data_IF_890774383390
#
_entry.id   IF_890774383390
#
_cell.length_a   1.000
_cell.length_b   1.000
_cell.length_c   1.000
_cell.angle_alpha   90.00
_cell.angle_beta   90.00
_cell.angle_gamma   90.00
#
_symmetry.space_group_name_H-M   'P 1'
#
loop_
_entity.id
_entity.type
_entity.pdbx_description
1 polymer ?
#
# COMPACT_ATOMS: atom_id res chain seq x y z
N UNK A 1 -21.19 -11.85 -6.83
CA UNK A 1 -20.35 -10.77 -6.10
C UNK A 1 -19.31 -10.35 -7.06
N UNK A 2 -18.80 -8.97 -6.84
CA UNK A 2 -17.38 -8.83 -7.65
C UNK A 2 -16.12 -8.98 -6.99
N UNK A 3 -14.86 -8.71 -7.47
CA UNK A 3 -13.87 -9.37 -6.83
C UNK A 3 -13.14 -7.47 -6.99
N UNK A 4 -12.62 -7.50 -5.93
CA UNK A 4 -12.14 -6.21 -5.38
C UNK A 4 -10.81 -6.41 -5.46
N UNK A 5 -9.77 -5.66 -6.38
CA UNK A 5 -8.28 -6.02 -5.86
C UNK A 5 -7.96 -5.17 -5.32
N UNK A 6 -8.47 -3.89 -4.94
CA UNK A 6 -8.38 -2.95 -3.50
C UNK A 6 -9.24 -2.44 -2.86
N UNK A 7 -8.74 -1.81 -1.28
CA UNK A 7 -9.91 -1.91 -0.72
C UNK A 7 -10.62 -0.58 -1.18
N UNK A 8 -11.70 -0.73 -0.34
CA UNK A 8 -12.98 0.61 -0.71
C UNK A 8 -12.18 1.97 -0.44
N UNK A 9 -12.52 2.52 -2.15
CA UNK A 9 -12.21 3.83 -2.19
C UNK A 9 -10.77 4.05 -2.05
N UNK A 10 -9.82 2.52 -2.67
CA UNK A 10 -8.76 3.19 -3.33
C UNK A 10 -8.80 2.53 -4.97
N UNK A 11 -7.66 3.30 -5.88
CA UNK A 11 -7.64 3.15 -6.67
C UNK A 11 -6.16 3.61 -7.64
N UNK A 12 -6.18 2.85 -8.94
CA UNK A 12 -4.70 2.91 -9.55
C UNK A 12 -4.72 4.08 -10.46
N UNK A 13 -3.98 5.09 -10.83
CA UNK A 13 -3.69 6.02 -11.43
C UNK A 13 -2.58 6.52 -11.74
N UNK A 14 -2.27 6.68 -12.91
CA UNK A 14 -0.63 7.51 -13.32
C UNK A 14 -0.09 8.22 -12.05
N UNK A 15 1.17 8.14 -11.70
CA UNK A 15 1.50 8.72 -10.68
C UNK A 15 2.81 9.58 -11.25
N UNK A 16 2.42 10.86 -10.78
CA UNK A 16 4.05 11.55 -10.51
C UNK A 16 5.03 11.50 -10.19
N UNK A 17 4.79 10.22 -9.14
CA UNK A 17 6.41 9.71 -8.53
C UNK A 17 6.28 8.65 -9.35
N UNK A 18 6.00 7.63 -9.97
CA UNK A 18 6.67 6.59 -10.92
C UNK A 18 5.52 5.87 -11.68
N UNK A 19 5.16 5.15 -12.55
CA UNK A 19 4.42 5.12 -13.61
C UNK A 19 3.34 4.95 -12.96
N UNK A 20 2.45 4.23 -12.51
CA UNK A 20 1.29 4.22 -11.56
C UNK A 20 1.51 3.79 -9.89
N UNK A 21 0.36 4.29 -9.44
CA UNK A 21 0.39 4.86 -8.12
C UNK A 21 -1.37 4.12 -7.28
N UNK A 22 -1.17 4.21 -6.32
CA UNK A 22 -2.68 3.87 -5.38
C UNK A 22 -2.84 5.23 -4.65
N UNK A 23 -3.91 5.37 -5.10
CA UNK A 23 -4.63 6.72 -4.74
C UNK A 23 -6.04 6.62 -3.79
N UNK A 24 -6.35 7.55 -2.76
CA UNK A 24 -7.66 7.06 -2.35
C UNK A 24 -8.42 8.54 -2.84
N UNK A 25 -9.85 7.95 -2.44
CA UNK A 25 -11.18 8.79 -3.12
C UNK A 25 -11.41 9.65 -1.87
N UNK A 26 -11.11 9.21 -0.67
CA UNK A 26 -11.51 9.90 0.49
C UNK A 26 -10.31 9.81 1.74
N UNK A 27 -10.87 10.33 2.94
CA UNK A 27 -9.81 10.95 3.92
C UNK A 27 -9.60 9.51 4.50
N UNK A 28 -8.41 9.16 4.93
CA UNK A 28 -8.04 8.26 5.40
C UNK A 28 -7.17 8.74 7.13
N UNK A 29 -7.42 7.90 8.22
CA UNK A 29 -7.12 8.36 9.93
C UNK A 29 -5.94 7.79 10.02
N UNK A 30 -5.36 8.22 10.59
CA UNK A 30 -3.57 7.43 11.31
C UNK A 30 -4.38 6.37 11.52
N UNK A 31 -4.27 5.27 11.33
CA UNK A 31 -4.08 3.95 12.24
C UNK A 31 -5.06 2.99 11.33
N UNK A 32 -5.15 3.57 10.00
CA UNK A 32 -6.59 3.07 9.13
C UNK A 32 -5.55 1.82 8.25
N UNK A 33 -6.03 0.60 8.57
CA UNK A 33 -5.69 -0.55 8.21
C UNK A 33 -6.35 -0.58 6.56
N UNK A 34 -5.16 -0.63 5.55
CA UNK A 34 -5.30 -0.60 4.45
C UNK A 34 -5.59 -2.30 3.89
N UNK A 35 -5.19 -3.26 4.76
CA UNK A 35 -4.78 -4.69 4.01
C UNK A 35 -3.95 -5.10 3.64
N UNK A 36 -4.07 -6.26 3.21
CA UNK A 36 -2.64 -7.50 3.21
C UNK A 36 -2.05 -6.71 1.57
N UNK A 37 -0.52 -6.49 1.77
CA UNK A 37 0.40 -5.90 0.64
C UNK A 37 1.56 -7.08 0.49
N UNK A 38 1.50 -7.80 1.31
CA UNK A 38 2.82 -8.84 0.93
C UNK A 38 2.51 -9.85 1.82
N UNK A 39 3.08 -11.17 0.92
CA UNK A 39 3.26 -12.63 1.78
C UNK A 39 4.18 -12.93 1.10
N UNK A 40 5.10 -13.49 2.25
CA UNK A 40 6.65 -14.42 2.07
C UNK A 40 6.35 -15.89 2.28
N UNK A 41 6.29 -16.28 1.35
CA UNK A 41 6.12 -17.73 1.14
C UNK A 41 7.21 -18.87 0.43
N UNK A 42 7.64 -19.58 0.86
CA UNK A 42 8.66 -20.46 0.47
C UNK A 42 9.97 -19.29 0.13
N UNK A 43 10.04 -18.20 0.71
CA UNK A 43 11.15 -17.65 0.23
C UNK A 43 10.74 -16.54 -1.08
N UNK A 44 9.67 -16.67 -1.05
CA UNK A 44 9.14 -15.82 -2.16
C UNK A 44 8.19 -14.90 -1.27
N UNK A 45 8.59 -13.45 -2.31
CA UNK A 45 7.23 -12.63 -2.06
C UNK A 45 6.44 -12.17 -2.66
N UNK A 46 5.26 -12.46 -2.35
CA UNK A 46 4.05 -12.42 -3.37
C UNK A 46 3.33 -11.18 -2.89
N UNK A 47 3.23 -10.27 -3.82
CA UNK A 47 2.65 -8.85 -3.82
C UNK A 47 0.76 -9.25 -4.49
N UNK A 48 0.22 -8.16 -3.49
CA UNK A 48 -0.93 -8.40 -3.82
C UNK A 48 -1.10 -7.19 -4.65
N UNK A 49 -2.18 -6.67 -5.26
CA UNK A 49 -2.36 -5.42 -6.43
C UNK A 49 -2.09 -4.59 -5.24
N UNK A 50 -2.84 -3.98 -3.95
CA UNK A 50 -2.32 -3.02 -3.17
C UNK A 50 -0.90 -3.08 -2.64
N UNK A 51 0.57 -3.97 -2.27
CA UNK A 51 1.47 -4.02 -2.55
C UNK A 51 1.84 -3.46 -3.86
N UNK A 52 1.38 -4.11 -5.17
CA UNK A 52 2.31 -4.08 -6.15
C UNK A 52 2.48 -2.93 -6.95
N UNK A 53 0.98 -1.91 -6.56
CA UNK A 53 1.32 -0.80 -7.27
C UNK A 53 1.26 0.38 -6.26
N UNK A 54 1.58 0.56 -5.06
CA UNK A 54 1.62 1.38 -4.25
C UNK A 54 3.57 1.75 -4.13
N UNK A 55 3.46 3.38 -4.55
CA UNK A 55 5.24 3.58 -4.68
C UNK A 55 6.07 3.87 -3.82
N UNK A 56 7.14 3.75 -3.85
CA UNK A 56 8.53 4.52 -3.04
C UNK A 56 8.73 5.64 -2.53
N UNK A 57 8.78 5.87 -1.15
CA UNK A 57 8.97 7.47 -0.73
C UNK A 57 10.00 7.30 0.53
N UNK A 58 11.06 8.48 0.58
CA UNK A 58 11.28 8.27 1.71
C UNK A 58 10.96 9.13 3.04
N UNK A 59 9.58 9.63 2.63
CA UNK A 59 8.61 10.08 3.20
C UNK A 59 7.52 10.01 3.43
N UNK A 60 7.25 8.53 3.68
CA UNK A 60 5.89 7.95 3.39
C UNK A 60 4.57 8.53 4.31
N UNK A 61 3.43 8.05 3.64
CA UNK A 61 2.26 8.34 4.88
C UNK A 61 1.80 7.02 5.22
N UNK A 62 2.13 6.28 4.95
CA UNK A 62 1.74 4.70 5.29
C UNK A 62 3.16 3.64 5.37
N UNK A 63 2.80 2.76 6.30
CA UNK A 63 4.19 1.89 6.92
C UNK A 63 3.05 0.55 6.29
N UNK A 64 4.26 -0.43 6.61
CA UNK A 64 4.27 -1.76 6.21
C UNK A 64 4.72 -2.75 7.59
N UNK A 65 3.59 -3.50 7.75
CA UNK A 65 3.66 -4.04 9.23
C UNK A 65 3.39 -5.63 8.91
N UNK A 66 4.58 -6.75 9.86
CA UNK A 66 3.94 -8.16 9.94
C UNK A 66 2.86 -8.60 10.95
N UNK A 67 1.88 -9.26 10.13
CA UNK A 67 1.16 -9.34 11.76
C UNK A 67 1.06 -11.00 12.12
N UNK A 68 1.19 -11.69 11.03
CA UNK A 68 1.88 -13.10 11.09
C UNK A 68 2.52 -13.97 10.11
N UNK A 69 3.18 -14.87 10.33
CA UNK A 69 4.25 -15.38 9.71
C UNK A 69 4.18 -14.93 8.01
N UNK A 70 4.83 -14.34 8.21
CA UNK A 70 5.04 -13.85 6.40
C UNK A 70 4.06 -13.13 5.71
N UNK A 71 3.11 -12.72 6.26
CA UNK A 71 2.17 -11.49 6.29
C UNK A 71 1.89 -10.15 6.87
N UNK A 72 2.12 -9.56 5.85
CA UNK A 72 2.29 -7.82 6.03
C UNK A 72 1.29 -7.27 5.23
N UNK A 73 0.90 -6.26 6.25
CA UNK A 73 0.00 -5.42 6.13
C UNK A 73 0.15 -3.55 6.01
N UNK A 74 -0.53 -2.96 5.40
CA UNK A 74 -0.28 -1.42 5.08
C UNK A 74 -1.14 -0.59 6.19
N UNK A 75 -0.78 0.11 6.86
CA UNK A 75 -1.14 1.46 8.05
C UNK A 75 -0.49 2.43 7.58
N UNK A 76 -2.12 3.47 7.20
CA UNK A 76 -1.76 4.87 7.38
C UNK A 76 -0.74 5.49 9.10
N UNK A 77 0.01 6.12 8.45
CA UNK A 77 0.44 6.90 9.71
C UNK A 77 0.66 8.26 9.53
N UNK A 78 0.36 9.13 8.30
CA UNK A 78 -0.09 10.33 8.63
C UNK A 78 -1.61 10.76 7.79
N UNK A 79 -2.43 11.59 8.04
CA UNK A 79 -3.55 12.13 7.49
C UNK A 79 -3.27 11.67 5.72
N UNK A 80 -4.21 11.25 5.24
CA UNK A 80 -4.02 11.11 3.61
C UNK A 80 -5.47 11.60 3.23
N UNK A 81 -5.75 12.94 2.82
CA UNK A 81 -6.66 13.58 1.94
C UNK A 81 -7.02 12.93 0.47
N UNK A 82 -8.36 13.32 0.18
CA UNK A 82 -8.96 12.85 -0.83
C UNK A 82 -7.89 12.99 -1.90
N UNK A 83 -7.70 12.34 -3.25
CA UNK A 83 -7.14 12.32 -4.18
C UNK A 83 -5.50 12.62 -4.60
N UNK A 84 -4.90 12.04 -2.82
CA UNK A 84 -3.43 12.05 -2.39
C UNK A 84 -2.75 10.53 -2.91
N UNK A 85 -1.63 10.32 -3.07
CA UNK A 85 -1.29 9.22 -3.76
C UNK A 85 -0.52 8.37 -1.95
N UNK A 86 -1.12 7.42 -2.14
CA UNK A 86 -0.33 6.50 -0.96
C UNK A 86 1.17 6.02 -1.47
N UNK A 87 1.79 6.27 -0.48
CA UNK A 87 3.58 6.26 -0.12
C UNK A 87 3.97 4.88 0.62
N UNK A 88 4.85 4.21 0.47
CA UNK A 88 5.50 3.16 1.40
C UNK A 88 6.87 3.11 1.33
N UNK A 89 7.61 3.57 2.30
CA UNK A 89 9.45 2.91 2.38
C UNK A 89 9.28 1.50 1.53
N UNK A 90 10.01 1.29 1.02
CA UNK A 90 10.36 -0.40 0.55
C UNK A 90 11.32 -0.82 1.75
N UNK A 91 11.45 -1.62 2.23
CA UNK A 91 12.11 -2.58 2.76
C UNK A 91 12.51 -4.16 2.50
N UNK A 92 11.50 -4.05 1.70
CA UNK A 92 12.05 -5.96 0.82
C UNK A 92 13.21 -5.73 -0.01
N UNK A 93 13.16 -4.66 -0.76
CA UNK A 93 14.37 -4.49 -2.10
C UNK A 93 15.28 -3.44 -1.30
N UNK A 94 16.54 -3.74 -1.77
CA UNK A 94 17.83 -2.73 -1.93
C UNK A 94 17.70 -1.83 -2.81
N UNK A 95 17.67 -0.70 -2.31
CA UNK A 95 17.70 0.37 -3.37
C UNK A 95 18.74 0.97 -3.18
#
# INVERSE_FOLDING_TARGET
MTYQALPDGLFVKESPVAGQGIFTRKDLAIGTNLGLSHIILDDEIIRTPLGGFINHSDNPNCAKYEFENGRYFIQVIKPIGPMEELTLKYTFYSV
#
